data_IF_330655276056
#
_entry.id   IF_330655276056
#
_cell.length_a   1.000
_cell.length_b   1.000
_cell.length_c   1.000
_cell.angle_alpha   90.00
_cell.angle_beta   90.00
_cell.angle_gamma   90.00
#
_symmetry.space_group_name_H-M   'P 1'
#
loop_
_entity.id
_entity.type
_entity.pdbx_description
1 polymer ?
#
# COMPACT_ATOMS: atom_id res chain seq x y z
N UNK A 1 -9.33 -28.30 30.04
CA UNK A 1 -9.38 -28.31 28.85
C UNK A 1 -9.22 -26.64 28.51
N UNK A 2 -9.00 -25.75 28.51
CA UNK A 2 -8.84 -24.62 28.67
C UNK A 2 -8.09 -23.61 27.54
N UNK A 3 -7.65 -23.37 26.55
CA UNK A 3 -6.71 -23.07 25.91
C UNK A 3 -7.34 -22.11 24.54
N UNK A 4 -8.45 -22.84 23.86
CA UNK A 4 -9.21 -21.86 22.54
C UNK A 4 -9.79 -20.90 23.23
N UNK A 5 -10.61 -20.73 23.91
CA UNK A 5 -11.37 -19.77 23.89
C UNK A 5 -10.96 -18.38 23.74
N UNK A 6 -9.19 -18.48 24.28
CA UNK A 6 -8.56 -16.55 24.21
C UNK A 6 -8.16 -16.69 23.25
N UNK A 7 -8.07 -17.21 22.51
CA UNK A 7 -7.64 -16.71 21.04
C UNK A 7 -8.28 -16.08 19.97
N UNK A 8 -9.90 -16.43 20.06
CA UNK A 8 -10.62 -16.24 19.14
C UNK A 8 -11.65 -15.08 19.62
N UNK A 9 -11.58 -14.65 21.11
CA UNK A 9 -11.83 -13.41 21.87
C UNK A 9 -10.80 -12.48 21.64
N UNK A 10 -9.75 -12.55 21.63
CA UNK A 10 -8.78 -11.37 20.91
C UNK A 10 -9.11 -11.31 19.86
N UNK A 11 -8.27 -12.14 18.51
CA UNK A 11 -8.74 -11.82 17.47
C UNK A 11 -10.44 -11.10 17.24
N UNK A 12 -11.28 -11.53 17.60
CA UNK A 12 -12.20 -11.05 17.51
C UNK A 12 -12.64 -9.57 17.94
N UNK A 13 -11.92 -9.40 19.26
CA UNK A 13 -12.05 -8.03 19.84
C UNK A 13 -11.33 -7.12 18.56
N UNK A 14 -10.06 -7.44 18.52
CA UNK A 14 -9.48 -6.78 16.99
C UNK A 14 -10.25 -6.26 16.02
N UNK A 15 -10.43 -7.32 15.59
CA UNK A 15 -11.19 -6.78 14.60
C UNK A 15 -12.22 -6.15 14.61
N UNK A 16 -13.06 -5.73 15.78
CA UNK A 16 -14.12 -4.93 16.04
C UNK A 16 -13.48 -3.50 16.31
N UNK A 17 -12.31 -3.30 17.21
CA UNK A 17 -11.72 -1.98 17.07
C UNK A 17 -11.18 -1.59 15.97
N UNK A 18 -10.68 -2.79 14.73
CA UNK A 18 -10.20 -2.36 13.33
C UNK A 18 -11.05 -1.51 12.69
N UNK A 19 -12.70 -2.45 12.91
CA UNK A 19 -13.23 -1.60 12.16
C UNK A 19 -14.48 -0.54 12.58
N UNK A 20 -13.71 -0.13 13.65
CA UNK A 20 -14.30 1.42 14.64
C UNK A 20 -13.17 1.91 13.65
N UNK A 21 -11.80 2.10 13.91
CA UNK A 21 -10.81 3.06 13.40
C UNK A 21 -11.19 3.33 11.58
N UNK A 22 -11.81 2.23 10.80
CA UNK A 22 -11.57 2.65 9.52
C UNK A 22 -12.66 3.14 9.31
N UNK A 23 -14.41 3.13 10.19
CA UNK A 23 -15.52 4.01 10.50
C UNK A 23 -14.96 5.14 10.45
N UNK A 24 -14.15 5.63 11.40
CA UNK A 24 -13.73 7.20 12.09
C UNK A 24 -12.72 7.86 10.85
N UNK A 25 -11.79 6.99 10.06
CA UNK A 25 -11.03 7.48 8.90
C UNK A 25 -11.60 8.24 7.76
N UNK A 26 -11.43 9.34 7.58
CA UNK A 26 -12.26 10.42 6.16
C UNK A 26 -11.58 8.93 5.14
N UNK A 27 -12.93 8.93 4.39
CA UNK A 27 -12.69 8.12 3.31
C UNK A 27 -12.17 9.61 2.30
N UNK A 28 -11.17 9.12 1.46
CA UNK A 28 -10.63 10.11 0.93
C UNK A 28 -11.75 10.52 -0.33
N UNK A 29 -12.03 12.14 -0.82
CA UNK A 29 -12.16 12.19 -1.81
C UNK A 29 -11.61 11.73 -3.22
N UNK A 30 -12.77 11.97 -4.35
CA UNK A 30 -12.27 11.23 -5.82
C UNK A 30 -11.26 12.44 -6.28
N UNK A 31 -11.25 13.45 -5.96
CA UNK A 31 -10.13 15.02 -6.25
C UNK A 31 -8.82 14.56 -5.10
N UNK A 32 -9.14 14.31 -4.04
CA UNK A 32 -7.96 13.75 -3.06
C UNK A 32 -7.34 12.55 -3.88
N UNK A 33 -8.16 11.76 -4.25
CA UNK A 33 -7.08 10.19 -4.90
C UNK A 33 -6.32 10.77 -5.82
N UNK A 34 -7.00 11.15 -6.81
CA UNK A 34 -6.25 11.99 -8.39
C UNK A 34 -5.50 12.63 -7.84
N UNK A 35 -5.54 13.49 -7.00
CA UNK A 35 -4.18 14.10 -6.81
C UNK A 35 -3.10 13.68 -6.43
N UNK A 36 -3.36 12.45 -5.31
CA UNK A 36 -2.27 11.62 -4.85
C UNK A 36 -1.76 10.76 -6.20
N UNK A 37 -2.50 10.06 -6.47
CA UNK A 37 -2.41 9.04 -8.25
C UNK A 37 -1.87 9.63 -9.07
N UNK A 38 -2.14 10.99 -9.69
CA UNK A 38 -1.12 11.88 -10.18
C UNK A 38 0.34 11.91 -10.27
N UNK A 39 0.86 12.23 -8.79
CA UNK A 39 1.76 12.79 -8.27
C UNK A 39 2.37 11.49 -7.84
N UNK A 40 2.54 10.71 -7.32
CA UNK A 40 2.58 9.22 -7.25
C UNK A 40 2.72 8.78 -8.44
N UNK A 41 2.35 8.67 -9.90
CA UNK A 41 2.46 7.81 -11.08
C UNK A 41 3.44 8.67 -11.67
N UNK A 42 3.63 10.70 -11.34
CA UNK A 42 4.87 10.95 -12.11
C UNK A 42 6.32 10.52 -11.33
N UNK A 43 5.64 10.02 -10.05
CA UNK A 43 7.32 9.39 -9.27
C UNK A 43 7.70 7.92 -10.29
N UNK A 44 6.68 7.22 -10.21
CA UNK A 44 6.97 5.94 -10.32
C UNK A 44 7.53 6.11 -11.61
N UNK A 45 6.67 6.89 -12.70
CA UNK A 45 7.41 7.03 -14.04
C UNK A 45 9.16 7.30 -14.53
N UNK A 46 9.41 8.85 -13.25
CA UNK A 46 10.76 9.16 -12.87
C UNK A 46 11.85 7.97 -12.66
N UNK A 47 11.90 7.52 -11.05
CA UNK A 47 12.54 6.35 -10.81
C UNK A 47 12.55 5.20 -11.77
N UNK A 48 10.93 4.66 -12.45
CA UNK A 48 10.86 3.43 -13.42
C UNK A 48 12.10 3.58 -14.81
N UNK A 49 12.00 4.66 -15.01
CA UNK A 49 12.66 5.16 -16.19
C UNK A 49 14.42 5.54 -15.70
N UNK A 50 14.56 5.65 -14.81
CA UNK A 50 15.96 5.97 -14.35
C UNK A 50 16.51 4.59 -14.42
N UNK A 51 15.87 3.84 -13.71
CA UNK A 51 16.29 2.05 -13.90
C UNK A 51 16.04 1.22 -14.71
N UNK A 52 15.07 1.79 -15.72
CA UNK A 52 14.96 1.35 -17.12
C UNK A 52 16.09 1.53 -17.70
N UNK A 53 16.49 3.08 -18.08
CA UNK A 53 17.81 3.35 -18.85
C UNK A 53 19.13 2.66 -18.17
N UNK A 54 19.13 2.58 -16.74
CA UNK A 54 20.56 1.44 -16.52
C UNK A 54 20.32 0.08 -16.41
N UNK A 55 19.00 -0.27 -16.63
CA UNK A 55 19.00 -2.26 -17.24
C UNK A 55 19.33 -1.75 -18.72
N UNK A 56 18.90 -1.12 -20.03
CA UNK A 56 18.86 -0.70 -21.10
C UNK A 56 20.24 -0.62 -21.44
N UNK A 57 21.34 0.63 -20.51
CA UNK A 57 22.26 0.29 -20.90
C UNK A 57 23.34 -0.80 -21.14
N UNK A 58 22.84 -1.12 -19.33
CA UNK A 58 23.73 -3.10 -19.19
C UNK A 58 23.69 -3.64 -20.17
N UNK A 59 22.25 -3.77 -20.57
CA UNK A 59 21.98 -4.96 -21.39
C UNK A 59 22.85 -4.60 -22.74
N UNK A 60 22.96 -3.37 -23.36
CA UNK A 60 23.29 -3.10 -24.45
C UNK A 60 25.35 -3.28 -24.70
N UNK A 61 25.72 -2.80 -22.99
CA UNK A 61 26.79 -2.86 -22.83
C UNK A 61 28.06 -4.41 -22.19
N UNK A 62 26.80 -5.03 -22.16
CA UNK A 62 26.95 -6.72 -21.42
C UNK A 62 26.70 -7.51 -22.66
N UNK A 63 26.60 -7.24 -23.69
CA UNK A 63 26.11 -7.67 -24.94
C UNK A 63 27.30 -8.91 -25.65
#
# INVERSE_FOLDING_TARGET
>A
MEEVQTKSHRVKRFIKEAQRVLRITKKPSKTEYISIVKVTGLGLVIIGSIGFVIFVLNQVLFK
#
